data_IF_319288835209
#
_entry.id   IF_319288835209
#
_cell.length_a   1.000
_cell.length_b   1.000
_cell.length_c   1.000
_cell.angle_alpha   90.00
_cell.angle_beta   90.00
_cell.angle_gamma   90.00
#
_symmetry.space_group_name_H-M   'P 1'
#
loop_
_entity.id
_entity.type
_entity.pdbx_description
1 polymer ?
#
# COMPACT_ATOMS: atom_id res chain seq x y z
N UNK A 1 15.63 -15.72 -18.96
CA UNK A 1 15.26 -16.20 -20.11
C UNK A 1 15.05 -14.17 -20.37
N UNK A 2 15.40 -13.36 -21.16
CA UNK A 2 14.70 -12.18 -21.21
C UNK A 2 12.99 -12.32 -21.57
N UNK A 3 12.19 -11.52 -20.90
CA UNK A 3 10.60 -11.85 -20.93
C UNK A 3 10.74 -11.54 -22.73
N UNK A 4 10.45 -12.07 -23.68
CA UNK A 4 9.83 -11.71 -25.08
C UNK A 4 8.81 -10.70 -24.56
N UNK A 5 9.48 -9.09 -24.58
CA UNK A 5 8.55 -7.60 -24.51
C UNK A 5 7.58 -8.18 -26.05
N UNK A 6 6.10 -8.47 -25.89
CA UNK A 6 4.76 -8.54 -27.18
C UNK A 6 4.32 -6.64 -27.02
N UNK A 7 4.13 -6.47 -27.78
CA UNK A 7 3.42 -5.05 -27.78
C UNK A 7 2.20 -5.04 -28.00
N UNK A 8 1.26 -4.19 -27.04
CA UNK A 8 -0.23 -5.05 -26.96
C UNK A 8 -1.10 -3.45 -26.95
N UNK A 9 -1.85 -3.88 -28.04
CA UNK A 9 -2.84 -2.27 -27.96
C UNK A 9 -4.20 -2.90 -28.01
N UNK A 10 -4.95 -1.88 -26.80
CA UNK A 10 -6.17 -1.76 -26.30
C UNK A 10 -6.53 -0.96 -27.46
N UNK A 11 -8.03 -1.28 -27.85
CA UNK A 11 -8.54 -0.47 -28.35
C UNK A 11 -10.29 -0.54 -28.16
N UNK A 12 -10.70 0.78 -28.82
CA UNK A 12 -12.56 1.01 -27.91
C UNK A 12 -12.30 0.92 -26.55
N UNK A 13 -11.98 1.69 -25.79
CA UNK A 13 -11.54 2.09 -24.83
C UNK A 13 -12.36 3.22 -23.75
N UNK A 14 -12.69 3.11 -23.03
CA UNK A 14 -13.05 5.05 -22.51
C UNK A 14 -11.96 4.73 -21.22
N UNK A 15 -11.21 5.46 -21.52
CA UNK A 15 -9.88 5.48 -20.99
C UNK A 15 -10.11 6.64 -19.58
N UNK A 16 -10.10 5.96 -18.32
CA UNK A 16 -9.43 6.64 -16.83
C UNK A 16 -8.22 7.41 -16.91
N UNK A 17 -7.88 8.60 -16.75
CA UNK A 17 -6.21 8.71 -17.26
C UNK A 17 -5.47 8.70 -15.63
N UNK A 18 -6.64 8.35 -14.60
CA UNK A 18 -5.71 8.52 -13.17
C UNK A 18 -6.41 9.50 -12.37
N UNK A 19 -7.00 10.44 -12.88
CA UNK A 19 -7.11 12.00 -12.17
C UNK A 19 -8.40 12.51 -12.22
N UNK A 20 -8.58 12.68 -13.68
CA UNK A 20 -9.70 13.49 -14.76
C UNK A 20 -10.87 12.55 -14.39
N UNK A 21 -11.96 13.11 -13.90
CA UNK A 21 -13.54 12.55 -14.26
C UNK A 21 -13.66 12.18 -15.77
N UNK A 22 -13.68 13.24 -16.34
CA UNK A 22 -14.18 12.71 -17.82
C UNK A 22 -13.43 11.88 -18.99
N UNK A 23 -14.11 10.50 -18.98
CA UNK A 23 -13.28 9.26 -19.73
C UNK A 23 -13.06 10.15 -21.57
N UNK A 24 -12.15 9.93 -21.64
CA UNK A 24 -11.87 10.14 -22.88
C UNK A 24 -11.28 8.67 -23.99
N UNK A 25 -12.30 8.40 -25.00
CA UNK A 25 -12.68 7.34 -25.56
C UNK A 25 -10.96 7.31 -26.70
N UNK A 26 -10.66 6.03 -26.76
CA UNK A 26 -9.59 6.30 -27.60
C UNK A 26 -8.80 4.93 -27.29
N UNK A 27 -7.51 4.55 -27.87
CA UNK A 27 -7.09 3.25 -27.79
C UNK A 27 -5.89 3.53 -26.97
N UNK A 28 -4.69 2.33 -26.48
CA UNK A 28 -3.50 2.75 -25.58
C UNK A 28 -2.49 1.82 -26.62
N UNK A 29 -1.35 2.13 -26.48
CA UNK A 29 -0.15 1.14 -27.52
C UNK A 29 0.90 1.11 -26.42
N UNK A 30 1.05 0.01 -25.89
CA UNK A 30 1.97 -0.36 -25.18
C UNK A 30 3.28 -1.20 -26.08
N UNK A 31 4.76 -0.22 -25.78
CA UNK A 31 5.84 -0.97 -26.20
C UNK A 31 7.06 -1.49 -25.64
N UNK A 32 7.23 -2.79 -25.22
CA UNK A 32 8.32 -2.83 -24.29
C UNK A 32 7.82 -2.44 -22.76
N UNK A 33 6.39 -2.63 -22.87
CA UNK A 33 6.00 -2.93 -21.35
C UNK A 33 5.63 -0.85 -20.83
N UNK A 34 5.59 -0.18 -21.60
CA UNK A 34 5.70 1.34 -21.55
C UNK A 34 4.36 1.07 -22.93
N UNK A 35 3.63 2.58 -21.83
CA UNK A 35 2.68 3.51 -22.60
C UNK A 35 3.49 4.49 -23.55
N UNK A 36 3.23 3.89 -24.89
CA UNK A 36 3.72 4.89 -26.15
C UNK A 36 2.93 6.05 -26.91
N UNK A 37 1.69 5.76 -26.69
CA UNK A 37 0.25 6.51 -27.16
C UNK A 37 -0.53 5.96 -26.74
N UNK A 38 -1.42 7.06 -26.24
CA UNK A 38 -2.81 7.39 -25.59
C UNK A 38 -3.84 8.32 -26.61
N UNK A 39 -4.77 7.75 -26.97
CA UNK A 39 -6.18 8.39 -27.26
C UNK A 39 -6.42 7.88 -28.98
N UNK A 40 -7.06 8.79 -29.86
CA UNK A 40 -7.00 8.68 -31.02
C UNK A 40 -5.64 8.35 -31.61
N UNK A 41 -5.23 7.07 -31.69
CA UNK A 41 -4.46 6.53 -32.58
C UNK A 41 -4.50 6.50 -34.13
N UNK A 42 -4.23 6.94 -35.02
CA UNK A 42 -4.10 6.87 -36.35
C UNK A 42 -3.10 6.51 -37.10
N UNK A 43 -2.25 6.10 -36.77
CA UNK A 43 -1.24 5.27 -36.99
C UNK A 43 -1.14 4.03 -37.55
N UNK A 44 -0.42 3.30 -38.94
CA UNK A 44 -0.27 1.66 -39.25
C UNK A 44 0.77 0.95 -37.77
N UNK A 45 1.00 1.76 -36.60
CA UNK A 45 2.04 1.00 -36.05
C UNK A 45 1.49 -0.17 -35.09
N UNK A 46 0.21 0.55 -34.53
CA UNK A 46 -0.64 -1.15 -34.24
C UNK A 46 -0.76 -2.18 -34.81
N UNK A 47 -0.69 -1.74 -36.30
CA UNK A 47 -1.21 -3.29 -36.80
C UNK A 47 -0.33 -4.32 -36.91
N UNK A 48 1.24 -4.15 -36.43
CA UNK A 48 2.32 -4.55 -36.15
C UNK A 48 2.32 -4.93 -34.21
N UNK A 49 1.51 -5.03 -33.23
CA UNK A 49 1.61 -5.38 -32.12
C UNK A 49 0.80 -6.79 -31.93
N UNK A 50 1.61 -7.81 -31.36
CA UNK A 50 1.75 -9.17 -31.24
C UNK A 50 0.46 -9.31 -30.83
N UNK A 51 -0.21 -8.56 -29.83
CA UNK A 51 -1.78 -8.70 -28.91
C UNK A 51 -2.59 -7.44 -28.97
N UNK A 52 -3.83 -7.41 -29.14
CA UNK A 52 -4.96 -6.81 -29.22
C UNK A 52 -5.81 -7.29 -28.11
N UNK A 53 -6.21 -6.31 -27.42
CA UNK A 53 -7.12 -6.12 -26.26
C UNK A 53 -8.67 -5.26 -27.00
N UNK A 54 -9.30 -5.88 -27.42
CA UNK A 54 -10.83 -5.04 -27.69
C UNK A 54 -11.71 -4.90 -26.07
N UNK A 55 -11.41 -3.52 -25.82
CA UNK A 55 -12.40 -3.41 -24.48
C UNK A 55 -13.59 -2.89 -24.77
N UNK A 56 -14.36 -2.62 -25.96
CA UNK A 56 -15.52 -2.73 -26.11
C UNK A 56 -16.24 -1.71 -25.75
N UNK A 57 -15.66 -0.66 -25.24
CA UNK A 57 -16.47 0.38 -24.81
C UNK A 57 -16.20 0.57 -23.00
N UNK A 58 -15.75 -0.76 -22.38
CA UNK A 58 -15.08 -0.72 -21.07
C UNK A 58 -14.36 0.53 -20.89
N UNK A 59 -14.07 0.72 -19.65
CA UNK A 59 -13.25 1.79 -18.76
C UNK A 59 -12.03 1.27 -18.81
N UNK A 60 -10.82 1.47 -18.94
CA UNK A 60 -9.71 0.88 -18.89
C UNK A 60 -8.90 2.22 -17.75
N UNK A 61 -8.65 1.67 -16.85
CA UNK A 61 -7.75 2.62 -15.73
C UNK A 61 -6.14 2.33 -15.84
N UNK A 62 -5.29 2.65 -15.07
CA UNK A 62 -4.17 2.33 -14.28
C UNK A 62 -4.74 1.40 -13.59
N UNK A 63 -3.16 0.54 -13.46
CA UNK A 63 -3.38 -1.01 -12.57
C UNK A 63 -3.67 -0.24 -11.16
N UNK A 64 -4.36 -1.01 -10.28
CA UNK A 64 -4.87 -0.36 -8.37
C UNK A 64 -2.81 -0.54 -8.18
N UNK A 65 -3.07 0.30 -7.28
CA UNK A 65 -1.93 0.45 -6.12
C UNK A 65 -2.13 0.24 -5.02
N UNK A 66 -1.48 -0.65 -3.98
CA UNK A 66 -1.74 -0.98 -2.39
C UNK A 66 -0.53 0.07 -1.59
N UNK A 67 -0.88 1.02 -0.86
CA UNK A 67 -0.06 1.50 -0.33
C UNK A 67 0.04 1.32 1.44
N UNK A 68 -0.51 0.21 1.46
CA UNK A 68 -0.55 -0.63 3.17
C UNK A 68 -0.45 -2.07 2.56
N UNK A 69 0.56 -2.45 2.34
CA UNK A 69 0.82 -4.15 2.06
C UNK A 69 1.84 -4.78 2.93
N UNK A 70 1.93 -6.54 3.48
CA UNK A 70 2.35 -6.96 4.18
C UNK A 70 2.52 -8.19 3.27
N UNK A 71 3.76 -8.28 2.64
CA UNK A 71 3.95 -9.69 2.01
C UNK A 71 4.22 -10.91 2.89
N UNK A 72 4.97 -10.77 3.80
CA UNK A 72 5.24 -11.74 4.75
C UNK A 72 4.28 -11.63 5.82
N UNK A 73 3.23 -11.03 5.88
CA UNK A 73 2.12 -11.16 6.98
C UNK A 73 1.43 -12.11 6.60
N UNK A 74 1.80 -13.40 6.87
CA UNK A 74 1.26 -14.21 6.46
C UNK A 74 0.46 -14.91 7.61
N UNK A 75 -0.14 -14.50 8.77
CA UNK A 75 -0.85 -15.05 9.50
C UNK A 75 -0.78 -13.77 10.65
N UNK A 76 -1.39 -13.02 11.88
CA UNK A 76 -2.01 -12.29 12.70
C UNK A 76 -0.98 -12.57 14.19
N UNK A 77 -0.97 -13.79 14.15
CA UNK A 77 0.09 -14.16 15.66
C UNK A 77 1.64 -13.74 15.05
N UNK A 78 2.24 -12.69 14.70
CA UNK A 78 3.77 -12.49 14.29
C UNK A 78 4.92 -12.66 15.09
N UNK A 79 4.92 -13.20 16.37
CA UNK A 79 5.87 -14.15 16.98
C UNK A 79 5.80 -15.56 16.54
N UNK A 80 4.84 -15.64 16.58
CA UNK A 80 4.81 -17.33 15.76
C UNK A 80 5.03 -17.03 14.35
N UNK A 81 4.78 -16.08 13.27
CA UNK A 81 5.34 -15.63 11.77
C UNK A 81 6.66 -15.26 12.36
N UNK A 82 7.27 -15.06 13.15
CA UNK A 82 9.24 -14.77 13.46
C UNK A 82 9.96 -16.15 13.81
N UNK A 83 9.20 -17.46 14.53
CA UNK A 83 9.72 -19.05 14.40
C UNK A 83 9.53 -19.80 13.58
N UNK A 84 8.87 -19.17 12.01
CA UNK A 84 8.57 -20.17 10.96
C UNK A 84 9.73 -20.03 9.87
N UNK A 85 10.24 -20.92 9.50
CA UNK A 85 11.21 -21.35 8.34
C UNK A 85 11.07 -20.22 7.38
N UNK A 86 12.41 -19.56 7.23
CA UNK A 86 12.17 -18.20 6.30
C UNK A 86 11.56 -18.56 4.44
N UNK A 87 11.83 -20.10 4.43
CA UNK A 87 11.86 -20.64 3.00
C UNK A 87 9.96 -20.61 3.27
N UNK A 88 9.53 -21.22 4.13
CA UNK A 88 7.68 -21.13 3.97
C UNK A 88 7.03 -19.57 3.86
N UNK A 89 7.54 -18.91 4.93
CA UNK A 89 7.07 -17.33 4.61
C UNK A 89 7.12 -16.85 3.44
N UNK A 90 8.18 -17.05 3.02
CA UNK A 90 9.00 -16.64 1.61
C UNK A 90 7.58 -17.10 0.43
N UNK A 91 7.63 -18.39 0.30
CA UNK A 91 6.80 -19.14 -0.45
C UNK A 91 5.56 -18.91 -0.44
N UNK A 92 5.01 -18.25 0.69
CA UNK A 92 3.60 -17.10 1.17
C UNK A 92 3.78 -16.64 0.35
N UNK A 93 4.63 -15.40 0.75
CA UNK A 93 4.61 -14.25 0.29
C UNK A 93 4.28 -14.08 -1.06
N UNK A 94 5.18 -15.18 -1.47
CA UNK A 94 5.09 -15.12 -3.39
C UNK A 94 3.39 -15.47 -3.57
N UNK A 95 2.93 -16.34 -3.01
CA UNK A 95 1.39 -16.48 -3.60
C UNK A 95 0.39 -15.16 -3.15
N UNK A 96 0.60 -14.22 -1.57
CA UNK A 96 -0.14 -12.66 -1.26
C UNK A 96 0.11 -12.59 -2.81
N UNK A 97 1.40 -11.88 -3.41
CA UNK A 97 1.70 -10.78 -4.18
C UNK A 97 0.78 -11.54 -5.76
N UNK A 98 0.75 -12.39 -5.83
CA UNK A 98 0.30 -13.28 -7.04
C UNK A 98 -0.92 -12.64 -6.92
N UNK A 99 -1.54 -12.96 -5.75
CA UNK A 99 -2.69 -12.55 -5.37
C UNK A 99 -3.73 -11.53 -5.43
N UNK A 100 -2.66 -10.41 -5.28
CA UNK A 100 -2.69 -8.99 -5.36
C UNK A 100 -2.83 -8.63 -6.78
N UNK A 101 -1.92 -9.64 -7.76
CA UNK A 101 -1.81 -9.22 -9.12
C UNK A 101 -2.90 -9.32 -9.96
N UNK A 102 -3.45 -10.52 -9.42
CA UNK A 102 -4.92 -11.28 -9.86
C UNK A 102 -6.41 -10.31 -9.36
N UNK A 103 -6.03 -9.40 -8.42
CA UNK A 103 -7.27 -8.52 -8.07
C UNK A 103 -7.00 -7.09 -8.77
N UNK A 104 -6.10 -6.98 -9.60
CA UNK A 104 -5.83 -5.55 -10.22
C UNK A 104 -4.88 -4.57 -9.72
N UNK A 105 -4.15 -4.94 -8.37
CA UNK A 105 -3.41 -4.50 -7.48
C UNK A 105 -1.79 -4.71 -8.65
N UNK A 106 -1.38 -3.69 -9.49
CA UNK A 106 -0.26 -3.93 -10.22
C UNK A 106 1.15 -3.80 -9.34
N UNK A 107 0.48 -2.86 -8.43
CA UNK A 107 1.85 -2.02 -7.57
C UNK A 107 1.17 -2.55 -5.91
N UNK A 108 2.31 -2.54 -5.07
CA UNK A 108 2.41 -2.41 -3.83
C UNK A 108 3.49 -1.78 -2.73
N UNK A 109 2.98 -1.12 -1.79
CA UNK A 109 4.21 -0.56 -0.55
C UNK A 109 3.94 -1.87 0.29
N UNK A 110 4.95 -2.96 0.31
CA UNK A 110 5.20 -3.75 1.65
C UNK A 110 6.16 -2.73 2.65
N UNK A 111 5.32 -2.43 3.83
CA UNK A 111 5.55 -1.16 4.80
C UNK A 111 6.21 -2.00 6.55
N UNK A 112 6.42 -3.26 6.41
CA UNK A 112 7.45 -4.29 7.07
C UNK A 112 7.55 -5.30 6.77
N UNK A 113 8.37 -5.59 6.89
CA UNK A 113 9.68 -7.04 6.60
C UNK A 113 9.58 -7.43 5.13
N UNK A 114 9.41 -6.23 4.47
CA UNK A 114 9.72 -6.63 3.07
C UNK A 114 11.30 -6.44 2.46
N UNK A 115 11.89 -7.10 1.59
CA UNK A 115 12.96 -7.64 1.72
C UNK A 115 13.82 -7.21 0.60
N UNK A 116 15.06 -7.02 0.22
CA UNK A 116 15.52 -7.24 -0.98
C UNK A 116 15.56 -8.42 -1.54
N UNK A 117 15.73 -10.00 -0.88
CA UNK A 117 15.52 -11.04 -1.15
C UNK A 117 14.50 -11.35 -2.02
N UNK A 118 12.67 -11.03 -1.45
CA UNK A 118 11.67 -11.20 -2.40
C UNK A 118 12.28 -9.92 -3.41
N UNK A 119 11.92 -8.91 -2.97
CA UNK A 119 12.66 -7.82 -4.72
C UNK A 119 13.54 -8.34 -5.65
N UNK A 120 15.28 -8.83 -5.69
CA UNK A 120 15.68 -9.67 -6.48
C UNK A 120 15.12 -11.14 -7.48
N UNK A 121 14.17 -12.03 -6.33
CA UNK A 121 13.37 -12.62 -6.99
C UNK A 121 12.27 -12.32 -8.41
N UNK A 122 11.79 -11.50 -7.35
CA UNK A 122 10.74 -10.47 -9.01
C UNK A 122 11.53 -9.94 -10.10
N UNK A 123 12.69 -9.39 -9.57
CA UNK A 123 13.51 -8.66 -10.92
C UNK A 123 14.26 -9.99 -12.08
N UNK A 124 14.12 -10.59 -11.47
CA UNK A 124 14.68 -12.21 -11.73
C UNK A 124 13.80 -13.03 -12.53
N UNK A 125 12.42 -12.68 -12.45
CA UNK A 125 10.91 -13.30 -12.82
C UNK A 125 11.04 -14.70 -12.55
N UNK A 126 11.46 -14.77 -11.10
CA UNK A 126 11.13 -16.01 -10.42
C UNK A 126 9.77 -15.90 -9.94
N UNK A 127 9.30 -15.15 -9.78
CA UNK A 127 7.71 -14.65 -9.69
C UNK A 127 6.89 -13.99 -9.24
N UNK A 128 5.68 -13.99 -10.49
CA UNK A 128 4.33 -13.35 -10.65
C UNK A 128 4.24 -12.18 -9.98
N UNK A 129 4.39 -10.82 -9.94
CA UNK A 129 4.41 -10.31 -8.59
C UNK A 129 3.77 -8.20 -9.12
N UNK A 130 2.75 -7.50 -8.62
CA UNK A 130 3.18 -6.31 -8.32
C UNK A 130 4.25 -5.72 -8.43
N UNK A 131 4.71 -4.27 -9.37
CA UNK A 131 5.78 -3.65 -8.92
C UNK A 131 6.15 -3.81 -7.55
N UNK A 132 6.68 -4.04 -6.99
CA UNK A 132 7.22 -4.16 -5.08
C UNK A 132 7.98 -3.34 -5.05
N UNK A 133 7.60 -2.55 -3.72
CA UNK A 133 8.13 -1.24 -3.45
C UNK A 133 8.72 -1.78 -1.25
N UNK A 134 9.05 -1.94 -1.39
CA UNK A 134 9.52 -2.04 0.38
C UNK A 134 10.52 -1.01 1.07
N UNK A 135 9.68 -1.25 2.79
CA UNK A 135 10.60 -0.69 3.46
C UNK A 135 11.76 -1.29 4.83
N UNK A 136 11.79 -2.31 4.18
CA UNK A 136 12.71 -3.64 5.04
C UNK A 136 11.64 -3.88 7.02
N UNK A 137 12.17 -4.27 8.00
CA UNK A 137 11.44 -4.44 8.60
C UNK A 137 11.52 -3.55 9.87
N UNK A 138 10.38 -3.03 10.24
CA UNK A 138 9.96 -1.58 10.45
C UNK A 138 10.63 -1.31 12.25
N UNK A 139 10.65 -0.35 12.25
CA UNK A 139 11.54 0.30 13.13
C UNK A 139 10.70 0.12 14.44
N UNK A 140 10.96 -0.45 15.65
CA UNK A 140 9.64 0.03 17.17
C UNK A 140 10.98 0.45 18.29
N UNK A 141 10.47 1.31 19.18
CA UNK A 141 10.82 1.16 20.64
C UNK A 141 10.56 -0.62 21.39
N UNK A 142 11.30 -0.26 22.30
CA UNK A 142 11.24 -1.36 23.09
C UNK A 142 9.89 -0.91 24.04
N UNK A 143 8.66 -2.10 23.92
CA UNK A 143 7.74 -1.95 24.36
C UNK A 143 6.70 -1.14 23.56
N UNK A 144 6.86 -0.89 22.40
CA UNK A 144 6.09 -0.13 20.90
C UNK A 144 5.53 -1.23 20.60
N UNK A 145 4.68 -0.88 19.52
CA UNK A 145 3.82 -1.84 18.86
C UNK A 145 4.57 -2.61 18.07
N UNK A 146 5.81 -2.16 17.78
CA UNK A 146 6.45 -3.57 16.90
C UNK A 146 7.14 -4.91 17.94
N UNK A 147 6.74 -4.45 19.37
CA UNK A 147 8.06 -5.25 20.19
C UNK A 147 6.61 -5.87 20.43
N UNK A 148 7.45 -7.23 19.90
CA UNK A 148 5.88 -8.62 20.25
C UNK A 148 6.43 -9.43 20.75
N UNK A 149 6.92 -9.04 22.25
CA UNK A 149 7.73 -9.84 23.39
C UNK A 149 6.82 -9.64 24.28
N UNK A 150 5.65 -10.83 24.97
CA UNK A 150 5.23 -10.40 25.62
C UNK A 150 6.21 -10.29 27.71
N UNK A 151 5.65 -9.56 28.32
CA UNK A 151 6.25 -9.49 29.52
C UNK A 151 6.60 -10.37 29.97
N UNK A 152 5.97 -11.61 29.94
CA UNK A 152 6.52 -12.93 30.76
C UNK A 152 7.17 -13.69 29.91
N UNK A 153 7.65 -13.69 28.70
CA UNK A 153 8.36 -14.19 28.16
C UNK A 153 9.70 -13.47 27.81
N UNK A 154 10.81 -13.88 27.79
CA UNK A 154 12.60 -13.56 27.83
C UNK A 154 12.73 -14.01 26.25
N UNK A 155 11.83 -13.70 25.32
CA UNK A 155 12.09 -14.05 23.94
C UNK A 155 13.00 -12.95 23.25
N UNK A 156 14.05 -13.40 22.65
CA UNK A 156 15.30 -12.89 21.39
C UNK A 156 14.55 -12.17 20.49
N UNK A 157 13.69 -11.13 20.11
CA UNK A 157 13.11 -11.44 19.02
C UNK A 157 13.29 -9.57 18.08
N UNK A 158 15.11 -9.08 18.69
CA UNK A 158 15.85 -7.99 18.52
C UNK A 158 15.72 -7.84 16.92
N UNK A 159 15.89 -9.18 16.85
CA UNK A 159 16.07 -9.36 15.10
C UNK A 159 14.98 -9.67 13.73
N UNK A 160 13.73 -9.43 14.66
CA UNK A 160 12.57 -10.25 13.79
C UNK A 160 12.77 -9.56 12.07
N UNK A 161 12.20 -10.25 11.34
CA UNK A 161 12.13 -10.03 9.69
C UNK A 161 11.18 -9.06 9.87
N UNK A 162 10.14 -8.87 10.55
CA UNK A 162 9.03 -8.29 10.20
C UNK A 162 9.25 -6.97 10.76
N UNK A 163 9.22 -6.73 12.02
CA UNK A 163 10.13 -5.87 12.68
C UNK A 163 11.71 -5.93 13.61
N UNK A 164 11.89 -4.71 13.44
CA UNK A 164 13.60 -4.27 14.42
C UNK A 164 13.22 -3.79 15.63
N UNK A 165 13.25 -4.00 17.32
CA UNK A 165 13.32 -3.56 18.26
C UNK A 165 14.58 -2.57 18.54
N UNK A 166 14.67 -1.28 18.55
CA UNK A 166 15.52 -0.12 18.16
C UNK A 166 15.73 1.05 19.46
N UNK A 167 16.23 1.17 20.35
CA UNK A 167 16.52 2.43 21.01
C UNK A 167 17.41 3.38 20.33
N UNK A 168 17.44 4.32 21.22
CA UNK A 168 18.30 5.58 20.76
C UNK A 168 18.86 5.90 19.40
N UNK A 169 19.40 7.29 19.40
CA UNK A 169 19.71 8.35 18.02
C UNK A 169 20.67 7.27 17.48
N UNK A 170 21.73 6.76 17.18
CA UNK A 170 22.96 6.19 16.97
C UNK A 170 22.30 4.38 16.60
N UNK A 171 21.27 3.93 16.79
CA UNK A 171 21.20 3.08 17.00
C UNK A 171 20.25 2.60 15.73
N UNK A 172 19.57 3.75 15.93
CA UNK A 172 18.55 3.99 14.49
C UNK A 172 19.24 4.60 13.55
N UNK A 173 19.69 5.68 13.64
CA UNK A 173 20.89 5.74 12.90
C UNK A 173 21.36 4.76 11.84
N UNK A 174 22.12 3.71 12.19
CA UNK A 174 22.48 2.49 11.72
C UNK A 174 21.72 1.56 11.36
N UNK A 175 20.28 1.68 12.04
CA UNK A 175 19.20 0.71 11.08
C UNK A 175 18.81 1.09 10.50
N UNK A 176 18.51 2.71 10.17
CA UNK A 176 18.12 3.37 9.07
C UNK A 176 18.79 3.00 7.67
N UNK A 177 20.28 3.46 7.92
CA UNK A 177 21.63 3.37 6.72
C UNK A 177 21.48 1.99 5.94
N UNK A 178 21.44 0.88 7.08
CA UNK A 178 21.42 -0.36 6.69
C UNK A 178 20.03 -0.65 6.16
N UNK A 179 18.91 -0.40 5.99
CA UNK A 179 17.43 -0.67 5.36
C UNK A 179 18.24 -0.11 4.05
N UNK A 180 18.06 1.67 3.95
CA UNK A 180 18.73 2.39 2.42
C UNK A 180 19.49 1.60 2.21
N UNK A 181 20.78 0.58 2.93
CA UNK A 181 21.83 -0.11 1.48
C UNK A 181 21.20 -0.99 1.04
N UNK A 182 19.98 -1.65 1.67
CA UNK A 182 19.52 -3.18 1.11
C UNK A 182 18.51 -2.62 0.65
N UNK A 183 18.13 -1.15 -0.09
CA UNK A 183 17.37 -0.65 -1.14
C UNK A 183 16.09 -0.40 -1.11
N UNK A 184 16.01 -0.40 0.85
CA UNK A 184 14.66 -0.01 1.00
C UNK A 184 14.00 1.24 0.30
N UNK A 185 12.48 1.13 -0.26
CA UNK A 185 12.11 2.42 -0.81
C UNK A 185 11.86 3.62 -0.04
N UNK A 186 11.44 3.22 1.26
CA UNK A 186 10.73 4.22 2.58
C UNK A 186 11.43 3.75 3.91
N UNK A 187 11.22 4.02 5.09
CA UNK A 187 11.46 3.39 6.66
C UNK A 187 10.23 3.48 7.17
N UNK A 188 9.70 2.40 7.60
CA UNK A 188 8.84 2.46 8.26
C UNK A 188 8.63 2.61 10.13
N UNK A 189 8.24 3.57 10.38
CA UNK A 189 8.43 3.56 11.95
C UNK A 189 6.80 3.05 12.62
N UNK A 190 6.83 2.79 14.08
CA UNK A 190 6.05 2.69 15.18
C UNK A 190 5.90 3.98 15.84
N UNK A 191 4.97 4.82 15.65
CA UNK A 191 4.86 5.90 16.22
C UNK A 191 3.84 6.28 17.42
N UNK A 192 2.98 5.69 17.76
CA UNK A 192 1.83 5.37 18.81
C UNK A 192 1.66 3.54 18.63
N UNK A 193 0.78 3.36 19.74
CA UNK A 193 0.25 2.39 20.15
C UNK A 193 -0.94 1.65 19.14
N UNK A 194 -1.46 0.58 18.65
CA UNK A 194 -1.78 -0.40 18.14
C UNK A 194 -2.67 -1.21 18.22
N UNK A 195 -3.92 -1.32 17.66
CA UNK A 195 -4.61 -2.81 17.74
C UNK A 195 -3.96 -4.10 17.96
N UNK A 196 -3.22 -4.79 17.59
CA UNK A 196 -2.89 -5.87 17.40
C UNK A 196 -1.95 -6.40 19.06
N UNK A 197 -1.55 -5.74 19.39
CA UNK A 197 -0.14 -5.17 20.54
C UNK A 197 -1.31 -5.09 21.61
N UNK A 198 -0.53 -5.86 22.54
CA UNK A 198 -1.42 -6.14 23.96
C UNK A 198 -1.14 -5.15 25.16
N UNK A 199 0.29 -4.62 24.87
CA UNK A 199 1.05 -3.78 26.25
C UNK A 199 0.71 -2.51 25.85
N UNK A 200 0.72 -1.83 24.69
CA UNK A 200 1.25 -0.54 24.30
C UNK A 200 -0.55 0.37 23.99
N UNK A 201 -0.79 1.62 24.74
CA UNK A 201 -1.82 1.95 24.33
C UNK A 201 -2.13 2.58 23.47
N UNK A 202 -3.26 3.08 22.38
CA UNK A 202 -3.30 3.15 21.25
C UNK A 202 -2.91 4.88 21.48
N UNK A 203 -3.03 5.21 22.04
CA UNK A 203 -3.23 6.81 22.42
C UNK A 203 -1.81 7.68 22.35
N UNK A 204 -0.75 6.66 22.99
CA UNK A 204 0.57 7.48 23.46
C UNK A 204 1.48 7.23 22.24
N UNK A 205 2.41 8.59 21.51
CA UNK A 205 3.65 8.78 21.32
C UNK A 205 4.24 7.25 21.38
N UNK A 206 5.15 7.02 20.65
CA UNK A 206 6.10 6.24 20.55
C UNK A 206 7.60 6.83 19.80
N UNK A 207 8.40 6.68 20.53
CA UNK A 207 10.01 7.57 19.89
C UNK A 207 9.81 8.92 20.47
N UNK A 208 10.98 9.49 21.03
CA UNK A 208 11.61 10.72 21.25
C UNK A 208 11.75 11.65 19.83
N UNK A 209 11.50 12.97 20.30
CA UNK A 209 11.36 13.56 18.94
C UNK A 209 12.57 13.87 18.01
N UNK A 210 14.00 13.35 18.83
CA UNK A 210 14.83 13.10 18.44
C UNK A 210 15.59 11.84 17.39
N UNK A 211 14.76 10.58 18.20
CA UNK A 211 14.73 9.54 17.49
C UNK A 211 13.95 9.53 16.29
N UNK A 212 12.90 10.24 15.86
CA UNK A 212 12.52 10.26 14.77
C UNK A 212 12.76 11.17 13.72
N UNK A 213 13.67 12.21 14.20
CA UNK A 213 14.51 13.22 13.31
C UNK A 213 15.18 12.84 12.94
N UNK A 214 16.25 11.81 13.59
CA UNK A 214 17.18 11.37 13.07
C UNK A 214 16.99 10.47 11.50
N UNK A 215 15.96 9.34 11.74
CA UNK A 215 15.60 8.59 11.02
C UNK A 215 15.22 9.45 9.47
N UNK A 216 13.95 10.52 9.87
CA UNK A 216 13.40 11.58 8.59
C UNK A 216 14.36 11.88 8.14
N UNK A 217 15.71 12.89 8.93
CA UNK A 217 17.05 13.57 7.99
C UNK A 217 17.89 12.69 7.59
N UNK A 218 17.81 11.55 8.03
CA UNK A 218 18.97 10.30 7.16
C UNK A 218 18.23 10.14 6.33
N UNK A 219 16.76 9.87 6.06
CA UNK A 219 15.79 9.04 4.89
C UNK A 219 15.70 10.20 3.85
N UNK A 220 15.77 11.22 4.06
CA UNK A 220 15.56 12.62 2.82
C UNK A 220 16.88 12.70 2.65
N UNK A 221 18.19 12.74 3.15
CA UNK A 221 18.80 12.82 2.30
C UNK A 221 19.32 11.77 1.44
N UNK A 222 18.95 10.88 1.27
CA UNK A 222 18.78 9.89 0.50
C UNK A 222 17.59 9.76 -0.46
N UNK A 223 16.92 10.93 -0.65
CA UNK A 223 15.49 11.11 -1.61
C UNK A 223 14.93 10.22 -0.96
N UNK A 224 14.63 9.68 -0.01
CA UNK A 224 13.46 8.82 0.51
C UNK A 224 12.79 9.52 1.84
N UNK A 225 11.56 8.70 2.46
CA UNK A 225 10.55 8.93 3.00
C UNK A 225 10.20 8.20 4.21
N UNK A 226 9.64 8.96 5.13
CA UNK A 226 9.32 7.71 6.10
C UNK A 226 7.74 7.91 6.02
N UNK A 227 7.62 6.79 6.48
CA UNK A 227 5.92 6.36 6.75
C UNK A 227 5.69 5.95 8.70
N UNK A 228 4.59 6.34 8.88
CA UNK A 228 4.72 6.24 10.17
C UNK A 228 3.02 5.30 10.63
N UNK A 229 3.64 4.00 11.47
CA UNK A 229 2.28 3.40 11.88
C UNK A 229 1.85 5.15 12.95
N UNK A 230 0.83 5.59 13.27
CA UNK A 230 0.13 7.24 14.53
C UNK A 230 -1.51 6.56 14.10
N UNK A 231 -2.10 6.38 15.18
CA UNK A 231 -3.56 6.68 15.39
C UNK A 231 -4.21 7.61 16.38
N UNK A 232 -3.12 8.30 17.08
CA UNK A 232 -4.28 9.72 18.04
C UNK A 232 -3.45 10.56 17.25
N UNK A 233 -4.01 11.51 17.86
CA UNK A 233 -4.47 13.39 17.18
C UNK A 233 -2.60 13.63 18.13
N UNK A 234 -2.53 13.34 18.98
CA UNK A 234 -0.81 13.41 19.97
C UNK A 234 0.36 12.56 18.89
N UNK A 235 -0.08 11.70 19.01
CA UNK A 235 1.08 10.64 17.96
C UNK A 235 0.94 11.21 15.97
N UNK A 236 0.07 11.47 15.81
CA UNK A 236 0.03 12.33 14.54
C UNK A 236 0.98 13.49 13.82
N UNK A 237 0.47 14.28 15.28
CA UNK A 237 1.09 15.36 15.40
C UNK A 237 2.90 15.64 15.64
N UNK A 238 3.09 14.45 16.26
CA UNK A 238 4.60 14.57 17.05
C UNK A 238 4.97 13.80 15.84
N UNK A 239 4.46 12.61 14.59
CA UNK A 239 5.01 12.13 13.73
C UNK A 239 5.57 13.12 12.76
N UNK A 240 4.38 14.44 12.45
CA UNK A 240 4.61 15.10 11.23
C UNK A 240 5.47 16.41 11.51
N UNK A 241 5.49 16.87 12.97
CA UNK A 241 6.00 17.91 13.05
C UNK A 241 8.30 17.32 13.23
N UNK A 242 8.04 16.35 13.16
CA UNK A 242 9.21 15.75 13.36
C UNK A 242 9.62 14.89 12.02
N UNK A 243 9.31 15.49 10.71
CA UNK A 243 9.20 15.00 9.40
C UNK A 243 8.82 13.70 8.47
N UNK A 244 7.71 12.66 9.53
CA UNK A 244 7.20 12.19 9.04
C UNK A 244 6.28 12.46 7.88
N UNK A 245 6.69 11.89 6.29
CA UNK A 245 5.72 11.90 5.34
C UNK A 245 4.21 11.74 5.21
N UNK A 246 4.06 10.34 5.64
CA UNK A 246 2.84 9.36 5.20
C UNK A 246 2.32 8.52 6.85
N UNK A 247 1.56 9.35 7.02
CA UNK A 247 0.49 8.83 8.16
C UNK A 247 0.05 7.38 7.99
N UNK A 248 0.57 6.44 8.22
CA UNK A 248 -0.57 5.19 8.08
C UNK A 248 -1.62 5.15 9.12
N UNK A 249 -2.54 4.59 8.80
CA UNK A 249 -3.56 4.29 9.91
C UNK A 249 -4.63 5.70 9.98
N UNK A 250 -4.69 6.63 10.67
CA UNK A 250 -5.06 7.90 11.09
C UNK A 250 -6.20 7.93 11.55
N UNK A 251 -6.89 6.88 12.13
CA UNK A 251 -8.05 6.78 12.34
C UNK A 251 -9.02 7.67 13.50
N UNK A 252 -7.61 8.03 14.22
CA UNK A 252 -8.21 9.21 15.25
C UNK A 252 -7.65 10.57 14.97
N UNK A 253 -7.73 10.54 13.62
CA UNK A 253 -7.39 11.86 13.38
C UNK A 253 -8.86 13.10 13.70
N UNK A 254 -8.07 14.18 13.64
CA UNK A 254 -9.34 15.90 14.53
C UNK A 254 -8.90 16.63 13.65
N UNK A 255 -9.37 17.47 13.41
CA UNK A 255 -9.29 19.18 12.75
C UNK A 255 -7.76 19.64 13.23
N UNK A 256 -7.39 19.15 14.42
CA UNK A 256 -5.89 19.96 14.95
C UNK A 256 -4.88 19.32 14.43
N UNK A 257 -4.70 18.11 14.62
CA UNK A 257 -4.02 16.95 13.63
C UNK A 257 -4.00 16.94 12.35
N UNK A 258 -4.95 17.14 11.47
CA UNK A 258 -5.25 17.55 10.11
C UNK A 258 -4.56 18.71 10.01
N UNK A 259 -5.15 20.03 10.65
CA UNK A 259 -4.22 21.03 10.24
C UNK A 259 -2.62 20.90 10.08
N UNK A 260 -2.21 19.75 10.98
CA UNK A 260 -0.53 19.76 11.08
C UNK A 260 -0.37 18.71 10.05
N UNK A 261 -1.09 17.64 9.78
CA UNK A 261 -0.63 17.15 8.46
C UNK A 261 -0.64 17.67 6.98
N UNK A 262 -1.44 18.61 7.14
CA UNK A 262 -1.93 19.55 5.60
C UNK A 262 -0.72 20.73 5.90
N UNK A 263 -0.24 21.12 6.73
CA UNK A 263 0.82 22.61 6.89
C UNK A 263 2.19 21.56 7.01
N UNK A 264 2.60 20.31 7.14
CA UNK A 264 3.62 19.57 6.93
C UNK A 264 3.74 18.98 5.60
N UNK A 265 2.58 19.26 4.26
CA UNK A 265 2.49 18.16 3.53
C UNK A 265 2.52 16.94 3.11
N UNK A 266 2.06 16.67 4.57
CA UNK A 266 1.89 14.75 4.79
C UNK A 266 0.84 14.54 4.21
N UNK A 267 0.36 13.85 4.16
CA UNK A 267 -0.42 12.06 3.58
C UNK A 267 -1.05 10.93 4.73
N UNK A 268 -2.22 10.65 3.94
CA UNK A 268 -2.60 9.71 5.23
C UNK A 268 -2.91 8.52 4.61
N UNK A 269 -2.64 7.29 4.58
CA UNK A 269 -3.04 5.91 4.24
C UNK A 269 -3.77 5.61 5.32
N UNK A 270 -5.27 5.28 5.36
CA UNK A 270 -5.95 5.07 5.94
C UNK A 270 -6.54 3.20 5.35
N UNK A 271 -6.40 2.47 6.60
CA UNK A 271 -6.56 1.40 6.24
C UNK A 271 -7.80 0.74 6.85
N UNK A 272 -8.52 0.98 6.21
CA UNK A 272 -10.07 1.05 6.89
C UNK A 272 -10.24 -0.42 6.58
N UNK A 273 -10.29 -0.88 5.77
CA UNK A 273 -11.08 -2.36 5.71
C UNK A 273 -10.21 -3.72 6.56
N UNK A 274 -8.89 -3.28 7.06
CA UNK A 274 -8.35 -4.44 8.39
C UNK A 274 -8.80 -4.31 9.52
N UNK A 275 -9.16 -3.13 9.94
CA UNK A 275 -10.27 -2.90 10.99
C UNK A 275 -11.93 -3.68 11.03
N UNK A 276 -12.93 -3.48 9.48
CA UNK A 276 -13.33 -4.31 9.48
C UNK A 276 -13.82 -5.39 9.12
N UNK A 277 -12.43 -6.09 9.02
CA UNK A 277 -11.94 -7.55 9.02
C UNK A 277 -11.70 -7.82 10.13
N UNK A 278 -11.36 -7.17 10.86
CA UNK A 278 -10.96 -7.81 12.15
C UNK A 278 -12.37 -8.32 12.87
N UNK A 279 -13.40 -6.72 12.95
CA UNK A 279 -14.41 -6.58 13.63
C UNK A 279 -15.21 -7.72 12.90
N UNK A 280 -15.26 -8.12 12.32
CA UNK A 280 -15.76 -9.39 11.17
C UNK A 280 -15.75 -10.66 11.46
N UNK A 281 -14.05 -11.21 11.10
CA UNK A 281 -13.65 -12.87 11.34
C UNK A 281 -12.84 -12.74 12.96
N UNK A 282 -12.13 -11.33 13.33
CA UNK A 282 -11.01 -11.80 14.33
C UNK A 282 -11.48 -12.47 15.55
N UNK A 283 -12.72 -12.87 16.30
CA UNK A 283 -12.88 -14.14 16.95
C UNK A 283 -12.48 -15.34 16.23
N UNK A 284 -13.16 -15.07 14.95
CA UNK A 284 -12.29 -16.88 14.93
C UNK A 284 -11.15 -17.06 13.75
N UNK A 285 -10.29 -15.90 13.93
CA UNK A 285 -8.61 -15.98 14.00
C UNK A 285 -7.95 -15.64 14.82
N UNK A 286 -8.64 -15.97 16.24
CA UNK A 286 -8.41 -15.93 17.87
C UNK A 286 -7.63 -14.88 17.88
N UNK A 287 -7.91 -13.73 17.80
CA UNK A 287 -8.02 -12.54 18.35
C UNK A 287 -8.29 -12.65 19.53
N UNK A 288 -7.12 -11.60 20.37
CA UNK A 288 -7.14 -11.16 22.06
C UNK A 288 -8.56 -10.77 22.43
N UNK A 289 -9.53 -10.51 22.92
CA UNK A 289 -10.37 -9.77 23.40
C UNK A 289 -9.94 -8.23 23.58
N UNK A 290 -8.53 -8.43 24.17
CA UNK A 290 -8.17 -6.60 24.22
C UNK A 290 -7.70 -6.35 22.52
N UNK A 291 -7.62 -6.57 22.00
CA UNK A 291 -7.56 -6.56 20.81
C UNK A 291 -8.80 -6.20 19.86
N UNK A 292 -9.92 -7.20 19.74
CA UNK A 292 -11.27 -6.62 19.67
C UNK A 292 -11.31 -5.39 20.41
N UNK A 293 -11.40 -4.83 21.36
CA UNK A 293 -11.95 -3.90 22.17
C UNK A 293 -11.54 -2.49 21.62
N UNK A 294 -9.86 -2.74 21.08
CA UNK A 294 -9.32 -1.33 20.62
C UNK A 294 -9.89 -1.13 19.49
N UNK A 295 -10.05 -2.57 18.69
CA UNK A 295 -10.38 -2.09 17.04
C UNK A 295 -11.58 -1.53 17.10
N UNK A 296 -12.70 -2.09 18.01
CA UNK A 296 -14.00 -1.25 18.25
C UNK A 296 -13.49 0.55 18.19
N UNK A 297 -12.74 0.57 19.08
CA UNK A 297 -12.36 2.26 19.11
C UNK A 297 -11.91 2.89 18.02
N UNK A 298 -11.32 2.17 16.63
CA UNK A 298 -10.75 2.78 15.93
C UNK A 298 -11.92 2.59 14.77
N UNK A 299 -12.42 1.59 14.32
CA UNK A 299 -12.91 1.31 13.29
C UNK A 299 -14.02 2.77 12.81
N UNK A 300 -14.78 3.24 13.51
CA UNK A 300 -16.25 4.24 12.90
C UNK A 300 -15.31 5.13 13.15
N UNK A 301 -14.60 5.88 13.72
CA UNK A 301 -13.52 7.01 13.59
C UNK A 301 -12.49 7.19 12.46
N UNK A 302 -12.32 5.63 11.80
CA UNK A 302 -11.88 5.79 10.52
C UNK A 302 -12.10 6.22 9.52
N UNK A 303 -13.49 6.22 9.46
CA UNK A 303 -14.26 7.03 8.61
C UNK A 303 -14.41 8.49 8.98
N UNK A 304 -14.82 8.62 9.64
CA UNK A 304 -14.61 10.39 9.83
C UNK A 304 -13.61 10.98 9.89
N UNK A 305 -12.25 10.21 10.51
CA UNK A 305 -10.91 10.76 9.83
C UNK A 305 -10.64 10.93 8.54
N UNK A 306 -11.16 10.41 7.32
CA UNK A 306 -10.88 10.41 5.92
C UNK A 306 -11.59 11.57 5.66
N UNK A 307 -12.89 11.80 5.91
CA UNK A 307 -13.91 13.03 6.11
C UNK A 307 -13.27 13.97 6.26
N UNK A 308 -12.50 14.45 7.82
CA UNK A 308 -11.82 15.19 7.70
C UNK A 308 -10.65 15.58 7.00
N UNK A 309 -9.62 14.76 6.16
CA UNK A 309 -8.93 14.45 5.41
C UNK A 309 -9.16 15.23 4.43
N UNK A 310 -10.12 14.51 3.96
CA UNK A 310 -10.81 15.15 1.95
C UNK A 310 -11.30 16.25 2.72
N UNK A 311 -12.31 17.40 4.06
CA UNK A 311 -12.56 18.64 3.67
C UNK A 311 -11.24 19.47 4.00
N UNK A 312 -10.14 19.20 4.54
CA UNK A 312 -8.99 19.59 5.00
C UNK A 312 -7.62 19.56 3.69
N UNK A 313 -8.23 18.90 2.38
CA UNK A 313 -7.61 19.02 1.42
C UNK A 313 -5.89 18.14 1.37
N UNK A 314 -6.06 17.46 2.27
CA UNK A 314 -5.36 16.39 2.57
C UNK A 314 -5.08 15.40 1.48
N UNK A 315 -4.18 14.82 0.96
CA UNK A 315 -3.63 13.33 0.07
C UNK A 315 -4.13 12.21 0.64
N UNK A 316 -5.23 11.90 0.75
CA UNK A 316 -5.76 10.26 0.88
C UNK A 316 -4.84 9.09 -0.11
N UNK A 317 -4.49 8.25 0.53
CA UNK A 317 -4.13 6.94 -0.17
C UNK A 317 -5.22 6.12 -0.16
N UNK A 318 -5.08 4.76 -0.46
CA UNK A 318 -5.18 3.53 0.18
C UNK A 318 -4.00 2.39 -0.07
N UNK A 319 -4.54 1.99 1.25
CA UNK A 319 -3.77 0.70 2.19
C UNK A 319 -4.46 -0.26 2.43
N UNK A 320 -4.06 -1.94 2.58
CA UNK A 320 -5.00 -2.90 2.75
C UNK A 320 -4.88 -3.40 4.68
N UNK A 321 -3.56 -3.19 4.49
CA UNK A 321 -3.14 -3.88 6.14
C UNK A 321 -3.86 -4.95 6.31
N UNK A 322 -3.82 -5.57 5.34
CA UNK A 322 -4.60 -7.23 5.82
C UNK A 322 -3.37 -8.36 5.91
N UNK A 323 -3.86 -9.36 7.06
CA UNK A 323 -2.85 -10.31 7.00
C UNK A 323 -3.49 -11.54 7.43
N UNK A 324 -2.76 -12.68 7.14
CA UNK A 324 -3.22 -13.86 7.07
C UNK A 324 -4.45 -14.22 6.04
N UNK A 325 -5.41 -14.98 6.53
CA UNK A 325 -6.64 -15.34 5.87
C UNK A 325 -7.37 -13.95 5.64
N UNK A 326 -6.94 -12.91 6.36
CA UNK A 326 -7.89 -11.47 5.78
C UNK A 326 -7.61 -11.19 4.38
N UNK A 327 -6.27 -11.51 3.84
CA UNK A 327 -5.92 -11.17 2.63
C UNK A 327 -7.40 -10.80 1.55
N UNK A 328 -8.51 -12.23 1.92
CA UNK A 328 -9.44 -11.98 0.81
C UNK A 328 -10.24 -10.87 0.56
N UNK A 329 -10.04 -10.42 1.68
CA UNK A 329 -10.87 -9.09 1.93
C UNK A 329 -10.63 -7.43 1.03
N UNK A 330 -9.38 -7.83 0.20
CA UNK A 330 -8.59 -7.29 0.10
C UNK A 330 -9.52 -5.87 -1.21
N UNK A 331 -10.09 -6.65 -1.95
CA UNK A 331 -11.27 -6.01 -2.65
C UNK A 331 -12.15 -5.26 -2.42
N UNK A 332 -12.79 -6.20 -0.68
CA UNK A 332 -13.93 -5.53 0.26
C UNK A 332 -13.29 -3.99 0.61
N UNK A 333 -11.67 -3.71 0.58
CA UNK A 333 -11.50 -2.33 1.10
C UNK A 333 -11.58 -1.45 0.09
N UNK A 334 -11.82 -1.54 -1.28
CA UNK A 334 -12.04 -0.54 -2.15
C UNK A 334 -13.70 -0.83 -2.22
N UNK A 335 -14.55 -1.53 -1.65
CA UNK A 335 -15.81 -0.72 -1.55
C UNK A 335 -15.90 -0.21 -0.12
N UNK A 336 -15.25 -0.27 1.14
CA UNK A 336 -15.57 0.24 2.36
C UNK A 336 -14.53 1.52 1.91
N UNK A 337 -13.92 1.75 1.48
CA UNK A 337 -13.33 2.60 1.10
C UNK A 337 -13.97 3.98 -0.05
N UNK A 338 -14.65 3.60 -0.63
CA UNK A 338 -16.14 3.92 -1.90
C UNK A 338 -17.14 4.99 -0.40
N UNK A 339 -17.16 4.01 0.15
CA UNK A 339 -18.54 4.53 1.53
C UNK A 339 -18.21 5.71 1.93
N UNK A 340 -16.72 6.14 1.99
CA UNK A 340 -16.56 7.94 2.58
C UNK A 340 -16.38 8.98 1.41
N UNK A 341 -15.30 7.62 0.15
CA UNK A 341 -15.05 8.73 -0.86
C UNK A 341 -15.63 9.13 -2.18
N UNK A 342 -16.62 8.13 -2.34
CA UNK A 342 -16.90 7.64 -3.56
C UNK A 342 -16.47 7.71 -5.00
N UNK A 343 -16.61 7.11 -6.08
CA UNK A 343 -15.77 6.73 -7.04
C UNK A 343 -15.11 7.43 -7.78
N UNK A 344 -15.08 8.63 -7.91
CA UNK A 344 -14.05 9.36 -7.96
C UNK A 344 -12.69 9.33 -6.98
N UNK A 345 -12.95 10.31 -6.28
CA UNK A 345 -11.59 10.14 -5.01
C UNK A 345 -10.94 8.83 -4.73
N UNK A 346 -11.78 7.32 -5.01
CA UNK A 346 -11.41 6.29 -4.44
C UNK A 346 -10.47 6.00 -5.76
N UNK A 347 -10.69 5.99 -7.35
CA UNK A 347 -9.97 5.70 -7.96
C UNK A 347 -8.78 6.69 -8.00
N UNK A 348 -9.06 8.22 -7.54
CA UNK A 348 -7.22 8.74 -7.44
C UNK A 348 -6.84 8.01 -6.53
N UNK A 349 -7.19 7.81 -5.25
CA UNK A 349 -6.68 7.11 -3.92
C UNK A 349 -6.00 5.71 -4.37
N UNK A 350 -6.40 4.92 -5.31
CA UNK A 350 -5.94 3.62 -5.60
C UNK A 350 -5.24 3.71 -7.02
N UNK A 351 -4.60 4.53 -7.00
CA UNK A 351 -3.94 5.17 -8.83
C UNK A 351 -2.66 6.64 -8.20
N UNK A 352 -3.67 7.56 -9.01
CA UNK A 352 -2.37 8.73 -8.62
C UNK A 352 -2.00 9.09 -7.70
N UNK A 353 -2.95 8.91 -6.80
CA UNK A 353 -2.51 9.67 -5.09
C UNK A 353 -1.53 8.71 -4.52
N UNK A 354 -1.99 7.42 -4.71
CA UNK A 354 -1.04 6.33 -4.32
C UNK A 354 0.65 6.47 -5.06
N UNK A 355 0.48 6.81 -6.52
CA UNK A 355 1.69 6.97 -7.19
C UNK A 355 2.66 8.13 -6.32
N UNK A 356 2.00 9.36 -5.83
CA UNK A 356 2.43 10.06 -5.66
C UNK A 356 3.06 9.94 -4.09
N UNK A 357 2.39 9.20 -3.24
CA UNK A 357 2.77 8.90 -1.76
C UNK A 357 3.69 7.72 -2.27
N UNK A 358 4.20 7.22 -3.42
CA UNK A 358 5.00 6.58 -3.40
C UNK A 358 6.16 7.18 -3.57
N UNK A 359 5.70 8.30 -4.28
CA UNK A 359 6.77 9.21 -5.17
C UNK A 359 7.08 9.12 -6.81
N UNK A 360 6.72 7.89 -6.87
CA UNK A 360 6.83 7.36 -8.27
C UNK A 360 6.52 7.93 -9.39
N UNK A 361 7.16 8.45 -10.25
CA UNK A 361 6.92 8.61 -11.62
C UNK A 361 6.66 7.87 -13.24
N UNK A 362 6.33 6.72 -12.52
CA UNK A 362 6.70 5.35 -13.69
C UNK A 362 4.81 4.84 -13.40
N UNK A 363 4.31 5.07 -12.33
CA UNK A 363 2.65 4.19 -12.31
C UNK A 363 1.90 5.09 -12.00
N UNK A 364 0.40 4.90 -12.06
CA UNK A 364 -1.27 5.14 -11.10
C UNK A 364 -1.15 6.64 -12.51
N UNK A 365 -0.94 6.65 -14.12
CA UNK A 365 -1.16 7.43 -14.58
C UNK A 365 -1.38 6.41 -15.91
N UNK A 366 -2.46 6.69 -17.11
CA UNK A 366 -2.41 6.11 -18.48
C UNK A 366 -1.61 7.90 -19.30
N UNK A 367 -0.48 7.91 -19.62
CA UNK A 367 -0.35 8.61 -20.32
C UNK A 367 1.48 8.08 -21.25
N UNK A 368 2.01 8.55 -21.88
CA UNK A 368 3.12 8.45 -22.31
C UNK A 368 4.09 8.48 -21.47
N UNK A 369 5.05 7.22 -21.88
CA UNK A 369 6.06 6.88 -20.90
C UNK A 369 5.82 6.67 -19.56
N UNK A 370 4.74 6.18 -19.29
CA UNK A 370 4.23 5.70 -18.23
C UNK A 370 4.33 4.07 -17.84
N UNK A 371 4.25 3.01 -16.91
CA UNK A 371 4.28 2.28 -17.20
C UNK A 371 2.88 1.47 -17.91
N UNK A 372 3.38 0.15 -18.42
CA UNK A 372 1.54 -0.48 -19.02
C UNK A 372 1.35 -1.37 -17.70
N UNK A 373 0.65 -0.50 -16.59
CA UNK A 373 0.32 -1.06 -16.16
C UNK A 373 -0.98 -0.83 -15.87
N UNK A 374 -2.15 -1.63 -16.48
CA UNK A 374 -3.42 -1.33 -16.92
C UNK A 374 -4.83 -2.04 -16.28
N UNK A 375 -5.78 -1.81 -16.24
CA UNK A 375 -6.80 -3.03 -15.92
C UNK A 375 -8.02 -2.29 -16.77
N UNK A 376 -8.56 -3.45 -17.46
CA UNK A 376 -10.06 -2.86 -18.00
C UNK A 376 -10.87 -3.62 -17.32
N UNK A 377 -11.70 -2.94 -16.74
CA UNK A 377 -12.45 -3.21 -15.78
C UNK A 377 -14.08 -3.72 -16.45
N UNK A 378 -14.69 -4.15 -16.10
CA UNK A 378 -15.96 -5.17 -16.98
C UNK A 378 -16.70 -4.25 -16.49
N UNK A 379 -17.09 -2.70 -17.25
CA UNK A 379 -18.00 -2.15 -17.35
C UNK A 379 -17.41 -0.29 -17.00
N UNK A 380 -18.51 0.38 -17.08
CA UNK A 380 -18.23 1.82 -16.34
C UNK A 380 -18.15 1.90 -14.75
N UNK A 381 -17.13 2.18 -14.05
CA UNK A 381 -17.40 2.51 -12.52
C UNK A 381 -18.18 3.74 -12.05
N UNK A 382 -17.94 4.80 -13.05
CA UNK A 382 -19.30 6.02 -13.03
C UNK A 382 -20.65 5.62 -13.38
N UNK A 383 -20.73 4.87 -13.90
CA UNK A 383 -22.45 4.52 -13.62
C UNK A 383 -22.02 2.88 -12.45
N UNK A 384 -21.77 2.33 -12.26
CA UNK A 384 -21.91 1.15 -11.35
C UNK A 384 -20.39 1.45 -10.73
N UNK A 385 -20.18 2.14 -9.43
CA UNK A 385 -18.79 1.91 -8.59
C UNK A 385 -18.12 0.75 -8.39
N UNK A 386 -19.44 -0.62 -8.13
CA UNK A 386 -19.05 -1.85 -7.78
C UNK A 386 -18.05 -2.56 -9.32
N UNK A 387 -18.08 -2.02 -10.17
CA UNK A 387 -17.06 -2.81 -11.10
C UNK A 387 -15.71 -2.62 -10.76
N UNK A 388 -15.43 -1.49 -9.93
CA UNK A 388 -13.84 -1.06 -9.28
C UNK A 388 -13.77 -2.60 -7.98
N UNK A 389 -14.42 -3.43 -7.28
CA UNK A 389 -14.15 -4.27 -6.79
C UNK A 389 -14.52 -5.50 -7.04
N UNK A 390 -15.54 -5.55 -7.95
CA UNK A 390 -16.17 -6.97 -8.89
C UNK A 390 -15.16 -8.06 -9.52
N UNK A 391 -14.71 -9.00 -8.71
CA UNK A 391 -13.92 -9.63 -9.87
C UNK A 391 -14.77 -10.29 -10.78
N UNK A 392 -15.04 -10.27 -11.86
CA UNK A 392 -15.40 -10.76 -13.21
C UNK A 392 -14.33 -11.84 -14.26
N UNK A 393 -14.97 -12.41 -15.13
CA UNK A 393 -14.43 -13.16 -16.32
C UNK A 393 -14.04 -12.02 -17.29
N UNK A 394 -14.91 -11.06 -17.23
CA UNK A 394 -14.72 -9.82 -18.24
C UNK A 394 -13.67 -8.40 -18.04
N UNK A 395 -13.40 -8.74 -16.64
CA UNK A 395 -11.85 -7.77 -16.01
C UNK A 395 -10.44 -8.41 -16.44
N UNK A 396 -9.80 -7.61 -17.22
CA UNK A 396 -8.46 -7.82 -17.61
C UNK A 396 -7.28 -7.01 -17.13
N UNK A 397 -6.60 -7.65 -16.41
CA UNK A 397 -5.21 -7.26 -15.64
C UNK A 397 -4.04 -7.23 -16.48
N UNK A 398 -3.60 -5.98 -16.61
CA UNK A 398 -2.51 -6.01 -17.61
C UNK A 398 -0.91 -5.27 -16.57
N UNK A 399 0.16 -5.86 -16.96
CA UNK A 399 1.16 -5.94 -15.93
C UNK A 399 2.11 -5.54 -17.02
N UNK A 400 3.26 -4.43 -17.29
CA UNK A 400 4.15 -4.05 -17.90
C UNK A 400 3.47 -4.61 -19.19
N UNK A 401 2.48 -4.19 -19.97
CA UNK A 401 2.70 -4.49 -21.38
C UNK A 401 1.75 -6.67 -21.46
N UNK A 402 1.76 -7.16 -20.59
CA UNK A 402 1.50 -8.43 -20.32
C UNK A 402 0.43 -8.52 -19.96
N UNK A 403 -0.72 -9.50 -20.16
CA UNK A 403 -2.15 -9.88 -19.88
C UNK A 403 -1.65 -10.85 -18.37
N UNK A 404 -2.11 -10.79 -17.93
CA UNK A 404 -1.83 -11.74 -16.41
C UNK A 404 -3.05 -12.63 -16.39
N UNK A 405 -3.97 -11.95 -16.63
CA UNK A 405 -5.17 -12.58 -16.37
C UNK A 405 -6.89 -12.12 -17.18
#
# INVERSE_FOLDING_TARGET
>A
MSAVSSDLFIKNALIFDGYNKDLVEGAIFIQNGVIESVGRITKPDYLEADKVVDAKGRVVTPGFIDNHFHAYGIGLDMLNLEGRPKSFVALKARLRLENALKRGFTTVRDVAGGDIGLASAIAQGLIVSPNYYYTGAALSQTGGHGDLRNPEFDVCCADAHTVEVVDGVDNLLRATRERLRRGAHAIKLMVSGGVVSLTDPIAIPQYSEEEIRVVTSETARRGSYVCAHAYSPEAIIHAVKNGVRSIEHANLLDDESANYVKKNNAVIVPTLVTYKAMATHGKDIGMSKISLEKNTQVLDAGFNAVEIAMKKGITVGFGSDLMGDLESEQLIGLQVQHEVQGTLELLRSITSRNAEILQSNRHGWIREKMTGDLLVLDGNPFEDASKIWTQTQGRVVIKAGQITT
#
